data_IF_283696057940
#
_entry.id   IF_283696057940
#
_cell.length_a   1.000
_cell.length_b   1.000
_cell.length_c   1.000
_cell.angle_alpha   90.00
_cell.angle_beta   90.00
_cell.angle_gamma   90.00
#
_symmetry.space_group_name_H-M   'P 1'
#
loop_
_entity.id
_entity.type
_entity.pdbx_description
1 polymer ?
#
# COMPACT_ATOMS: atom_id res chain seq x y z
N UNK A 1 -27.28 -0.89 17.62
CA UNK A 1 -25.64 -1.66 16.56
C UNK A 1 -25.14 -0.94 16.30
N UNK A 2 -23.62 -1.37 16.24
CA UNK A 2 -22.40 -0.81 15.76
C UNK A 2 -22.31 -1.32 14.63
N UNK A 3 -22.51 -0.31 12.99
CA UNK A 3 -22.21 -0.24 12.08
C UNK A 3 -20.58 -1.24 11.70
N UNK A 4 -20.58 -2.02 11.65
CA UNK A 4 -19.15 -2.76 11.56
C UNK A 4 -18.68 -2.35 10.30
N UNK A 5 -17.44 -1.41 10.38
CA UNK A 5 -17.08 -1.21 9.26
C UNK A 5 -15.80 -2.17 8.03
N UNK A 6 -15.98 -1.62 6.90
CA UNK A 6 -15.04 -2.89 6.18
C UNK A 6 -13.61 -2.37 6.22
N UNK A 7 -13.51 -3.59 6.43
CA UNK A 7 -11.77 -3.83 6.38
C UNK A 7 -11.27 -3.06 4.75
N UNK A 8 -10.34 -2.83 4.92
CA UNK A 8 -9.66 -2.27 3.06
C UNK A 8 -8.14 -2.31 3.38
N UNK A 9 -7.38 -3.36 2.35
CA UNK A 9 -6.08 -3.05 2.86
C UNK A 9 -5.98 -2.36 1.60
N UNK A 10 -4.09 -1.85 2.08
CA UNK A 10 -3.64 -0.35 1.25
C UNK A 10 -2.40 -1.61 1.04
N UNK A 11 -1.67 -1.91 -0.40
CA UNK A 11 -0.51 -2.05 -0.80
C UNK A 11 0.58 -0.33 -0.50
N UNK A 12 1.84 -1.11 -0.83
CA UNK A 12 2.13 0.38 -0.05
C UNK A 12 3.75 0.58 -1.19
N UNK A 13 4.13 -0.32 -2.03
CA UNK A 13 5.28 -0.08 -2.71
C UNK A 13 3.98 0.30 -4.39
N UNK A 14 4.27 1.57 -4.56
CA UNK A 14 3.78 2.02 -6.22
C UNK A 14 1.99 2.36 -6.10
N UNK A 15 1.91 2.24 -4.75
CA UNK A 15 0.17 2.88 -3.96
C UNK A 15 0.30 3.42 -3.35
N UNK A 16 1.28 3.54 -2.35
CA UNK A 16 1.45 4.76 -1.34
C UNK A 16 2.29 5.31 -1.88
N UNK A 17 4.00 5.01 -1.97
CA UNK A 17 5.01 5.27 -2.19
C UNK A 17 5.37 4.73 -3.55
N UNK A 18 6.21 5.93 -4.36
CA UNK A 18 7.25 5.79 -5.82
C UNK A 18 8.17 4.54 -5.90
N UNK A 19 8.24 2.96 -6.09
CA UNK A 19 8.71 2.52 -5.58
C UNK A 19 9.83 2.34 -6.71
N UNK A 20 8.82 2.02 -7.98
CA UNK A 20 9.33 2.07 -9.54
C UNK A 20 10.04 3.44 -9.75
N UNK A 21 9.92 4.68 -9.66
CA UNK A 21 10.57 5.89 -10.25
C UNK A 21 12.11 5.82 -9.41
N UNK A 22 11.82 5.55 -8.13
CA UNK A 22 13.14 5.76 -6.76
C UNK A 22 14.44 4.23 -7.04
N UNK A 23 13.68 3.22 -7.54
CA UNK A 23 14.18 2.04 -8.29
C UNK A 23 14.98 2.40 -9.18
N UNK A 24 14.35 2.84 -10.53
CA UNK A 24 15.25 3.39 -11.44
C UNK A 24 15.87 4.45 -11.87
N UNK A 25 15.34 6.18 -10.77
CA UNK A 25 16.12 6.50 -10.86
C UNK A 25 17.78 6.18 -9.95
N UNK A 26 17.76 5.03 -9.18
CA UNK A 26 19.15 4.44 -8.48
C UNK A 26 19.74 3.96 -9.58
N UNK A 27 19.44 2.93 -10.22
CA UNK A 27 20.14 2.16 -11.15
C UNK A 27 20.55 3.36 -12.42
N UNK A 28 19.99 4.33 -12.52
CA UNK A 28 20.54 4.92 -13.42
C UNK A 28 21.65 6.09 -12.89
N UNK A 29 21.93 6.61 -11.62
CA UNK A 29 22.58 7.35 -10.87
C UNK A 29 23.97 6.18 -10.48
N UNK A 30 23.62 4.74 -10.30
CA UNK A 30 25.03 4.15 -10.41
C UNK A 30 24.31 2.58 -10.78
N UNK A 31 24.51 2.13 -11.80
CA UNK A 31 24.46 0.88 -12.25
C UNK A 31 25.08 -0.04 -12.07
N UNK A 32 25.80 -0.03 -11.03
CA UNK A 32 26.80 -1.27 -10.62
C UNK A 32 26.08 -2.05 -9.45
N UNK A 33 25.17 -1.09 -8.59
CA UNK A 33 24.38 -1.51 -7.79
C UNK A 33 23.12 -2.36 -8.53
N UNK A 34 22.86 -4.00 -8.55
CA UNK A 34 21.93 -4.76 -8.91
C UNK A 34 20.89 -4.72 -8.12
N UNK A 35 20.57 -4.59 -6.88
CA UNK A 35 19.82 -4.20 -6.01
C UNK A 35 19.77 -3.20 -5.17
N UNK A 36 19.54 -1.32 -6.28
CA UNK A 36 19.57 -0.45 -4.92
C UNK A 36 18.41 -0.40 -4.00
N UNK A 37 17.45 -1.33 -4.32
CA UNK A 37 15.96 -0.98 -2.86
C UNK A 37 17.11 -2.39 -1.67
N UNK A 38 18.23 -2.97 -1.66
CA UNK A 38 18.87 -3.38 -0.65
C UNK A 38 19.77 -1.98 0.00
N UNK A 39 19.66 -0.71 -0.62
CA UNK A 39 20.65 0.30 0.21
C UNK A 39 19.81 0.86 1.55
N UNK A 40 20.82 0.68 2.32
CA UNK A 40 20.07 1.82 3.33
C UNK A 40 19.29 3.00 3.45
N UNK A 41 18.37 3.40 3.77
CA UNK A 41 16.88 4.19 3.67
C UNK A 41 16.48 3.82 2.57
N UNK A 42 16.68 3.07 1.54
CA UNK A 42 16.09 3.33 -0.18
C UNK A 42 14.27 3.29 0.47
N UNK A 43 13.71 2.53 1.33
CA UNK A 43 12.34 2.40 1.58
C UNK A 43 11.76 3.37 2.85
N UNK A 44 12.11 3.79 3.46
CA UNK A 44 12.40 4.51 4.19
C UNK A 44 11.94 6.23 3.32
N UNK A 45 12.69 6.38 2.50
CA UNK A 45 12.92 7.41 1.89
C UNK A 45 11.70 7.61 0.38
N UNK A 46 11.23 6.55 0.15
CA UNK A 46 10.53 7.01 -0.72
C UNK A 46 9.25 7.69 -0.94
N UNK A 47 9.30 8.38 -2.10
CA UNK A 47 8.22 9.45 -1.77
C UNK A 47 6.88 9.35 -2.20
N UNK A 48 6.06 9.74 -1.81
CA UNK A 48 4.52 9.45 -1.42
C UNK A 48 4.01 9.38 -3.17
N UNK A 49 3.03 8.31 -3.05
CA UNK A 49 2.66 8.82 -4.63
C UNK A 49 1.23 9.67 -4.58
N UNK A 50 1.34 10.62 -5.31
CA UNK A 50 0.31 11.40 -5.52
C UNK A 50 -1.01 11.59 -4.99
N UNK A 51 -1.55 11.94 -4.39
CA UNK A 51 -3.09 11.78 -3.25
C UNK A 51 -3.36 10.56 -2.48
N UNK A 52 -1.91 9.59 -2.17
CA UNK A 52 -1.84 8.43 -1.61
C UNK A 52 -2.28 8.65 0.05
N UNK A 53 -1.21 10.46 1.01
CA UNK A 53 -1.18 10.31 2.11
C UNK A 53 -2.75 11.21 2.59
N UNK A 54 -3.33 12.02 1.70
CA UNK A 54 -4.44 12.84 1.79
C UNK A 54 -6.06 11.17 1.69
N UNK A 55 -5.82 10.42 1.03
CA UNK A 55 -6.68 9.15 0.96
C UNK A 55 -6.94 8.55 1.79
N UNK A 56 -5.78 7.88 2.06
CA UNK A 56 -4.95 6.83 4.10
C UNK A 56 -5.75 7.57 4.58
N UNK A 57 -5.68 8.93 5.01
CA UNK A 57 -6.40 10.06 5.83
C UNK A 57 -7.96 10.08 5.98
N UNK A 58 -8.28 10.05 4.76
CA UNK A 58 -9.51 9.91 4.38
C UNK A 58 -10.39 9.05 5.15
N UNK A 59 -10.10 7.65 4.72
CA UNK A 59 -10.21 6.14 5.00
C UNK A 59 -10.56 5.97 6.56
N UNK A 60 -9.44 5.77 7.04
CA UNK A 60 -8.73 6.48 8.72
C UNK A 60 -9.79 7.16 9.45
N UNK A 61 -10.42 8.42 9.15
CA UNK A 61 -11.07 9.45 9.47
C UNK A 61 -12.63 9.07 8.83
N UNK A 62 -13.23 7.63 8.50
CA UNK A 62 -14.35 6.87 7.92
C UNK A 62 -14.77 6.53 8.80
N UNK A 63 -16.22 6.69 8.80
CA UNK A 63 -16.81 5.57 9.85
C UNK A 63 -17.11 4.34 8.91
N UNK A 64 -17.20 4.23 7.23
CA UNK A 64 -17.21 2.94 6.70
C UNK A 64 -16.00 2.16 6.92
N UNK A 65 -14.54 2.73 6.65
CA UNK A 65 -13.72 1.96 6.12
C UNK A 65 -13.00 1.58 7.47
N UNK A 66 -12.15 0.76 7.40
CA UNK A 66 -11.37 0.62 9.18
C UNK A 66 -10.18 -0.29 8.11
N UNK A 67 -9.60 0.87 7.35
CA UNK A 67 -8.01 0.70 6.84
C UNK A 67 -6.93 -0.12 7.51
N UNK A 68 -5.73 -1.06 6.69
CA UNK A 68 -4.66 -1.77 7.32
C UNK A 68 -3.75 -1.82 5.37
N UNK A 69 -2.35 -1.64 6.07
CA UNK A 69 -1.37 -1.33 5.10
C UNK A 69 -1.15 -3.33 5.13
N UNK A 70 -1.05 -3.30 3.80
CA UNK A 70 -0.83 -4.67 3.36
C UNK A 70 0.34 -4.80 2.46
N UNK A 71 1.45 -5.04 2.92
CA UNK A 71 2.47 -5.02 1.93
C UNK A 71 3.36 -6.01 1.90
N UNK A 72 3.88 -6.84 0.65
CA UNK A 72 5.00 -8.27 0.96
C UNK A 72 6.45 -6.96 0.80
N UNK A 73 6.60 -8.57 1.70
CA UNK A 73 7.78 -8.20 1.92
C UNK A 73 8.99 -7.87 0.93
N UNK A 74 10.31 -7.75 0.86
CA UNK A 74 11.48 -7.98 0.36
C UNK A 74 12.13 -8.67 1.12
N UNK A 75 12.22 -10.33 1.00
CA UNK A 75 12.70 -11.29 1.89
C UNK A 75 14.24 -11.29 1.64
N UNK A 76 14.94 -11.10 0.83
CA UNK A 76 15.88 -11.08 1.00
C UNK A 76 17.09 -9.91 1.77
N UNK A 77 16.26 -8.55 1.33
CA UNK A 77 16.59 -7.67 2.65
C UNK A 77 15.78 -7.36 3.89
N UNK A 78 16.30 -7.51 4.60
CA UNK A 78 16.02 -7.67 5.89
C UNK A 78 15.77 -6.28 6.60
N UNK A 79 16.20 -5.11 6.21
CA UNK A 79 15.99 -3.37 6.12
C UNK A 79 14.82 -3.16 5.89
N UNK A 80 14.34 -3.80 4.78
CA UNK A 80 12.43 -3.28 4.41
C UNK A 80 11.56 -3.57 5.18
N UNK A 81 11.59 -4.26 6.07
CA UNK A 81 10.37 -4.57 7.23
C UNK A 81 10.79 -3.37 8.35
N UNK A 82 11.99 -2.95 8.40
CA UNK A 82 12.20 -1.94 9.57
C UNK A 82 11.74 -0.68 8.59
N UNK A 83 12.03 -0.82 7.75
CA UNK A 83 11.69 0.41 6.32
C UNK A 83 10.62 1.33 6.36
N UNK A 84 9.90 0.28 5.80
CA UNK A 84 8.29 0.10 5.36
C UNK A 84 7.61 0.51 7.18
N UNK A 85 7.79 0.24 7.97
CA UNK A 85 7.13 0.76 9.61
C UNK A 85 7.38 2.27 9.71
N UNK A 86 8.79 2.44 9.44
CA UNK A 86 9.11 4.04 9.47
C UNK A 86 8.79 4.73 8.74
N UNK A 87 8.18 4.56 7.31
CA UNK A 87 7.85 4.91 7.03
C UNK A 87 6.42 5.14 6.97
N UNK A 88 5.46 4.15 7.07
CA UNK A 88 4.34 4.44 7.78
C UNK A 88 4.51 5.33 8.76
N UNK A 89 4.93 5.61 10.11
CA UNK A 89 4.90 6.03 11.27
C UNK A 89 5.30 7.17 10.77
N UNK A 90 6.21 8.14 9.60
CA UNK A 90 6.59 9.54 9.09
C UNK A 90 5.17 9.52 8.78
N UNK A 91 4.43 8.82 8.21
CA UNK A 91 3.35 9.92 7.59
C UNK A 91 1.70 9.36 7.75
N UNK A 92 1.85 8.34 8.60
CA UNK A 92 0.11 7.81 9.50
C UNK A 92 0.29 8.27 11.21
N UNK A 93 2.09 8.70 11.26
CA UNK A 93 2.01 8.47 12.76
C UNK A 93 1.88 7.01 13.50
N UNK A 94 2.52 7.21 14.83
CA UNK A 94 2.68 5.28 15.21
C UNK A 94 1.73 4.91 15.49
N UNK A 95 0.68 5.35 15.99
CA UNK A 95 -0.54 4.56 16.48
C UNK A 95 -1.37 3.82 15.07
N UNK A 96 -0.86 4.60 13.35
CA UNK A 96 -1.15 3.45 12.63
C UNK A 96 -0.34 2.57 11.98
N UNK A 97 0.89 2.63 12.83
CA UNK A 97 2.07 1.18 13.02
C UNK A 97 1.01 0.09 13.35
N UNK A 98 -0.04 0.27 14.17
CA UNK A 98 -1.00 -0.90 14.44
C UNK A 98 -1.59 -1.47 13.56
N UNK A 99 -1.66 -0.84 12.04
CA UNK A 99 -2.51 -1.25 11.26
C UNK A 99 -1.44 -1.68 10.18
N UNK A 100 -0.45 -1.83 10.23
CA UNK A 100 0.48 -2.63 9.56
C UNK A 100 0.81 -3.89 9.51
N UNK A 101 0.70 -4.30 8.14
CA UNK A 101 0.91 -5.81 8.06
C UNK A 101 1.96 -6.42 6.97
N UNK A 102 2.18 -7.19 7.11
CA UNK A 102 4.04 -7.11 6.03
C UNK A 102 4.15 -9.16 6.15
N UNK A 103 3.25 -9.44 4.91
CA UNK A 103 3.13 -10.46 4.80
C UNK A 103 3.74 -10.99 2.98
N UNK A 104 4.00 -11.99 2.49
CA UNK A 104 4.44 -12.54 1.19
C UNK A 104 3.27 -13.13 0.54
N UNK A 105 1.84 -13.32 1.78
CA UNK A 105 1.07 -14.08 0.88
C UNK A 105 -0.37 -13.28 1.27
N UNK A 106 -0.74 -12.28 0.83
CA UNK A 106 -1.87 -11.32 0.75
C UNK A 106 -3.98 -12.06 0.76
N UNK A 107 -3.74 -13.08 -0.03
CA UNK A 107 -4.87 -13.62 0.08
C UNK A 107 -5.12 -14.43 1.47
N UNK A 108 -4.60 -14.60 2.72
CA UNK A 108 -4.67 -15.23 3.74
C UNK A 108 -5.29 -14.29 4.87
N UNK A 109 -5.79 -12.87 4.01
CA UNK A 109 -6.43 -12.02 5.05
C UNK A 109 -7.78 -11.54 4.47
N UNK A 110 -8.61 -11.50 5.42
CA UNK A 110 -9.70 -11.60 4.86
C UNK A 110 -10.44 -10.07 5.14
N UNK A 111 -10.95 -9.41 4.16
CA UNK A 111 -10.98 -8.26 3.76
C UNK A 111 -11.95 -7.49 2.74
N UNK A 112 -12.80 -6.38 2.89
CA UNK A 112 -13.75 -6.28 1.30
C UNK A 112 -13.05 -5.77 0.35
N UNK A 113 -11.95 -5.13 0.64
CA UNK A 113 -11.38 -4.50 -0.59
C UNK A 113 -9.50 -5.17 -0.16
N UNK A 114 -8.72 -4.88 -1.44
CA UNK A 114 -7.29 -4.52 -1.67
C UNK A 114 -6.86 -3.83 -2.92
N UNK A 115 -6.39 -2.49 -2.37
CA UNK A 115 -5.96 -1.96 -3.47
C UNK A 115 -4.63 -2.24 -3.19
N UNK A 116 -3.98 -2.53 -4.67
CA UNK A 116 -2.42 -2.70 -4.87
C UNK A 116 -2.62 -2.78 -6.76
N UNK A 117 -1.21 -2.73 -6.69
CA UNK A 117 -0.62 -2.39 -8.44
C UNK A 117 -0.50 -3.72 -9.21
N UNK A 118 -0.33 -4.57 -8.45
CA UNK A 118 -0.38 -5.87 -8.81
C UNK A 118 -1.43 -6.68 -9.15
N UNK A 119 -1.61 -7.30 -10.21
CA UNK A 119 -3.32 -8.10 -10.29
C UNK A 119 -2.34 -9.51 -9.68
N UNK A 120 -1.44 -10.15 -9.42
CA UNK A 120 -1.16 -11.41 -9.06
C UNK A 120 0.39 -11.50 -8.11
N UNK A 121 0.68 -12.79 -7.85
CA UNK A 121 1.90 -13.13 -7.54
C UNK A 121 2.07 -13.13 -6.03
N UNK A 122 1.65 -12.13 -5.41
CA UNK A 122 1.99 -12.43 -3.91
C UNK A 122 0.14 -12.62 -3.53
N UNK A 123 -0.18 -13.50 -4.07
CA UNK A 123 -1.90 -13.74 -3.72
C UNK A 123 -3.07 -12.50 -3.51
N UNK A 124 -2.74 -11.70 -4.56
CA UNK A 124 -3.81 -10.24 -5.07
C UNK A 124 -4.95 -11.34 -5.81
N UNK A 125 -4.49 -12.26 -6.83
CA UNK A 125 -5.22 -13.27 -7.83
C UNK A 125 -5.93 -14.53 -7.15
N UNK A 126 -5.72 -14.27 -5.79
CA UNK A 126 -6.80 -14.74 -4.84
C UNK A 126 -7.26 -14.67 -3.55
N UNK A 127 -6.94 -13.27 -3.21
CA UNK A 127 -8.17 -12.48 -2.72
C UNK A 127 -9.66 -12.56 -2.88
N UNK A 128 -9.91 -13.04 -1.66
CA UNK A 128 -11.50 -13.30 -1.30
C UNK A 128 -12.21 -12.24 -1.44
N UNK A 129 -11.70 -11.29 -1.13
CA UNK A 129 -12.60 -9.51 -1.39
C UNK A 129 -12.48 -8.99 -2.68
N UNK A 130 -12.47 -8.00 -2.70
CA UNK A 130 -12.33 -7.34 -4.24
C UNK A 130 -10.62 -6.68 -4.33
N UNK A 131 -10.02 -6.84 -5.64
CA UNK A 131 -8.98 -6.15 -5.61
C UNK A 131 -9.73 -4.95 -6.75
N UNK A 132 -9.06 -3.63 -6.37
CA UNK A 132 -8.87 -2.92 -6.75
C UNK A 132 -7.45 -2.40 -7.43
N UNK A 133 -7.15 -2.78 -9.16
CA UNK A 133 -6.00 -2.92 -9.21
C UNK A 133 -5.79 -1.08 -9.42
N UNK A 134 -4.59 -0.77 -8.79
CA UNK A 134 -4.41 0.20 -8.85
C UNK A 134 -3.47 0.76 -9.92
N UNK A 135 -3.18 1.86 -10.52
CA UNK A 135 -2.79 1.88 -12.04
C UNK A 135 -2.92 1.18 -13.45
N UNK A 136 -4.17 0.59 -13.17
CA UNK A 136 -5.33 0.01 -14.24
C UNK A 136 -5.87 1.23 -14.95
N UNK A 137 -6.30 0.88 -16.34
CA UNK A 137 -7.18 1.47 -16.52
C UNK A 137 -8.46 2.04 -15.86
N UNK A 138 -9.06 1.35 -15.32
CA UNK A 138 -10.01 1.74 -14.06
C UNK A 138 -9.73 2.39 -13.25
N UNK A 139 -8.39 2.48 -12.30
CA UNK A 139 -8.46 3.02 -11.31
C UNK A 139 -6.50 3.15 -11.37
N UNK A 140 -7.01 4.23 -12.68
CA UNK A 140 -5.47 5.08 -12.42
C UNK A 140 -4.57 5.65 -12.24
N UNK A 141 -5.32 6.38 -10.67
CA UNK A 141 -5.10 6.78 -9.71
C UNK A 141 -5.83 6.90 -8.13
N UNK A 142 -5.35 7.58 -6.99
CA UNK A 142 -6.00 7.90 -5.71
C UNK A 142 -7.30 8.67 -6.08
N UNK A 143 -7.84 9.24 -6.99
CA UNK A 143 -8.98 9.83 -7.57
C UNK A 143 -9.99 9.04 -7.96
N UNK A 144 -9.56 8.11 -9.00
CA UNK A 144 -10.64 7.33 -9.08
C UNK A 144 -11.16 6.23 -8.23
N UNK A 145 -10.07 5.36 -7.34
CA UNK A 145 -10.25 4.92 -6.30
C UNK A 145 -11.09 5.45 -5.06
N UNK A 146 -10.88 6.44 -5.12
CA UNK A 146 -12.00 7.20 -4.23
C UNK A 146 -12.87 7.81 -4.33
N UNK A 147 -12.98 7.85 -5.45
CA UNK A 147 -14.49 8.21 -5.87
C UNK A 147 -15.28 6.81 -6.23
N UNK A 148 -14.56 6.03 -6.34
CA UNK A 148 -15.33 4.39 -6.09
C UNK A 148 -15.29 3.52 -4.71
N UNK A 149 -14.53 4.11 -3.93
CA UNK A 149 -14.62 4.03 -2.68
C UNK A 149 -16.39 4.87 -2.16
N UNK A 150 -16.28 6.31 -2.20
CA UNK A 150 -17.15 7.11 -2.02
C UNK A 150 -18.72 6.59 -2.43
N UNK A 151 -19.18 6.09 -4.08
CA UNK A 151 -19.60 5.55 -4.59
C UNK A 151 -20.48 4.10 -3.57
N UNK A 152 -19.74 3.07 -3.44
CA UNK A 152 -19.95 2.36 -2.18
C UNK A 152 -19.92 2.20 -0.97
N UNK A 153 -20.50 3.52 -0.37
CA UNK A 153 -20.53 3.97 1.06
C UNK A 153 -22.02 3.75 0.81
N UNK A 154 -22.51 3.01 1.64
CA UNK A 154 -24.40 2.49 1.99
C UNK A 154 -24.53 3.37 2.44
N UNK A 155 -25.77 3.93 2.67
CA UNK A 155 -26.38 5.15 3.72
C UNK A 155 -26.31 4.27 4.79
#
# INVERSE_FOLDING_TARGET
MIKRKSIIYIDMDDVLCDFTGAHKKAIKCNPKVLYPQSQYGFFANLEPIPNAIESVIFLINSEHFDPYILTAPSIKNPLCYTEKRIWIEKHFGLEFVNKLIISPNKCLLKGRYLIDDNAQGKGQDAFEGELIHFGSETFPSWREVNQYLNSHIQP
#
